data_IF_273805632620
#
_entry.id   IF_273805632620
#
_cell.length_a   1.000
_cell.length_b   1.000
_cell.length_c   1.000
_cell.angle_alpha   90.00
_cell.angle_beta   90.00
_cell.angle_gamma   90.00
#
_symmetry.space_group_name_H-M   'P 1'
#
loop_
_entity.id
_entity.type
_entity.pdbx_description
1 polymer ?
#
# COMPACT_ATOMS: atom_id res chain seq x y z
N UNK A 1 0.91 1.43 5.58
CA UNK A 1 0.23 1.58 4.35
C UNK A 1 0.91 1.13 2.81
N UNK A 2 0.71 0.29 2.24
CA UNK A 2 1.62 0.02 0.87
C UNK A 2 0.96 0.49 0.19
N UNK A 3 1.59 1.14 -0.95
CA UNK A 3 1.05 1.58 -2.30
C UNK A 3 1.70 0.99 -3.48
N UNK A 4 0.96 0.03 -3.80
CA UNK A 4 1.62 -1.12 -4.88
C UNK A 4 1.63 -2.08 -4.66
N UNK A 5 1.04 -3.25 -5.07
CA UNK A 5 1.12 -4.93 -4.32
C UNK A 5 2.04 -5.95 -5.47
N UNK A 6 2.63 -5.15 -6.46
CA UNK A 6 3.68 -5.88 -7.00
C UNK A 6 4.72 -6.70 -6.15
N UNK A 7 5.56 -7.68 -7.25
CA UNK A 7 7.05 -8.11 -6.30
C UNK A 7 7.19 -7.35 -5.09
N UNK A 8 7.51 -6.33 -5.10
CA UNK A 8 8.91 -5.76 -3.84
C UNK A 8 7.93 -5.28 -2.89
N UNK A 9 6.40 -5.07 -3.13
CA UNK A 9 5.50 -4.59 -2.32
C UNK A 9 5.21 -6.02 -1.52
N UNK A 10 4.94 -7.06 -2.04
CA UNK A 10 4.44 -8.22 -1.18
C UNK A 10 5.82 -9.41 -0.50
N UNK A 11 7.01 -8.71 -0.65
CA UNK A 11 8.09 -9.14 0.26
C UNK A 11 8.20 -7.65 1.00
N UNK A 12 8.18 -6.50 1.15
CA UNK A 12 7.78 -5.80 1.76
C UNK A 12 6.70 -6.07 2.85
N UNK A 13 5.34 -6.38 2.42
CA UNK A 13 3.79 -6.82 3.77
C UNK A 13 4.42 -7.93 4.27
N UNK A 14 5.22 -8.82 3.66
CA UNK A 14 5.58 -10.33 4.04
C UNK A 14 6.39 -9.69 5.78
N UNK A 15 7.71 -8.86 4.84
CA UNK A 15 8.33 -8.48 6.43
C UNK A 15 7.39 -7.69 7.57
N UNK A 16 6.78 -6.82 7.36
CA UNK A 16 5.85 -5.94 8.11
C UNK A 16 4.92 -6.88 8.68
N UNK A 17 4.41 -8.06 7.72
CA UNK A 17 3.62 -9.00 9.01
C UNK A 17 4.47 -9.51 10.14
N UNK A 18 5.43 -10.13 9.62
CA UNK A 18 6.28 -10.89 10.46
C UNK A 18 6.61 -9.37 11.80
N UNK A 19 6.86 -8.57 11.76
CA UNK A 19 6.61 -7.09 12.66
C UNK A 19 5.61 -6.91 13.17
N UNK A 20 4.32 -7.70 13.24
CA UNK A 20 3.47 -7.19 14.11
C UNK A 20 2.63 -6.25 13.57
N UNK A 21 2.72 -5.50 11.88
CA UNK A 21 1.77 -4.47 11.69
C UNK A 21 0.70 -4.55 11.32
N UNK A 22 -0.43 -3.86 11.34
CA UNK A 22 -1.23 -4.21 10.33
C UNK A 22 -1.56 -3.79 8.96
N UNK A 23 -1.74 -4.38 7.76
CA UNK A 23 -1.62 -4.06 6.69
C UNK A 23 -2.83 -3.38 5.92
N UNK A 24 -2.61 -2.31 5.17
CA UNK A 24 -3.54 -1.64 4.58
C UNK A 24 -3.07 -1.15 3.28
N UNK A 25 -3.50 -1.58 2.03
CA UNK A 25 -3.04 -1.81 0.80
C UNK A 25 -3.70 -1.27 -0.34
N UNK A 26 -3.05 -0.51 -0.89
CA UNK A 26 -3.69 0.53 -2.27
C UNK A 26 -3.13 0.01 -3.52
N UNK A 27 -3.64 -0.49 -4.54
CA UNK A 27 -3.54 -1.04 -5.50
C UNK A 27 -4.28 -0.65 -6.77
N UNK A 28 -4.46 -0.74 -8.37
CA UNK A 28 -5.25 -0.57 -9.06
C UNK A 28 -6.22 -1.56 -9.64
N UNK A 29 -5.33 -3.15 -8.92
CA UNK A 29 -6.28 -3.57 -9.28
C UNK A 29 -5.91 -4.32 -8.14
N UNK A 30 -7.21 -4.41 -6.76
CA UNK A 30 -7.50 -5.03 -5.99
C UNK A 30 -7.37 -6.05 -5.37
N UNK A 31 -7.25 -7.15 -4.69
CA UNK A 31 -7.68 -8.29 -4.44
C UNK A 31 -8.72 -8.32 -3.27
N UNK A 32 -9.49 -9.33 -2.94
CA UNK A 32 -10.27 -9.99 -1.94
C UNK A 32 -9.11 -9.51 -0.60
N UNK A 33 -9.86 -8.98 0.40
CA UNK A 33 -9.19 -8.86 1.82
C UNK A 33 -9.13 -10.57 2.23
N UNK A 34 -7.76 -10.73 3.09
CA UNK A 34 -7.15 -11.99 3.70
C UNK A 34 -5.65 -11.81 3.81
N UNK A 35 -5.52 -13.19 4.86
CA UNK A 35 -4.09 -12.74 5.41
C UNK A 35 -3.38 -12.53 6.07
N UNK A 36 -4.62 -11.06 6.59
CA UNK A 36 -4.17 -10.47 7.55
C UNK A 36 -3.88 -8.65 6.44
N UNK A 37 -4.15 -8.77 5.62
CA UNK A 37 -4.01 -7.50 4.24
C UNK A 37 -5.40 -7.34 3.99
N UNK A 38 -5.41 -5.87 4.36
CA UNK A 38 -6.95 -5.08 3.62
C UNK A 38 -6.28 -4.35 2.91
N UNK A 39 -7.28 -4.06 1.95
CA UNK A 39 -7.31 -3.36 0.46
C UNK A 39 -8.56 -2.30 0.89
N UNK A 40 -7.97 -0.65 0.42
CA UNK A 40 -8.33 0.09 0.95
C UNK A 40 -8.10 1.03 -0.30
N UNK A 41 -9.10 2.20 -0.39
CA UNK A 41 -8.44 3.60 -1.00
C UNK A 41 -7.26 4.29 -0.60
N UNK A 42 -6.86 5.25 -1.50
CA UNK A 42 -5.75 5.75 -1.24
C UNK A 42 -5.85 6.66 0.03
N UNK A 43 -6.84 7.68 0.10
CA UNK A 43 -7.30 8.37 1.31
C UNK A 43 -7.36 7.70 2.55
N UNK A 44 -8.29 6.50 2.77
CA UNK A 44 -8.17 5.49 3.99
C UNK A 44 -6.95 5.15 3.91
N UNK A 45 -5.88 4.59 3.05
CA UNK A 45 -4.74 4.50 3.42
C UNK A 45 -3.57 5.30 4.36
N UNK A 46 -3.54 6.77 3.54
CA UNK A 46 -2.63 7.93 3.70
C UNK A 46 -3.42 8.39 5.25
N UNK A 47 -5.06 8.22 5.77
CA UNK A 47 -5.23 8.65 6.81
C UNK A 47 -4.84 7.97 8.63
N UNK A 48 -5.27 6.22 7.44
CA UNK A 48 -4.59 5.51 8.94
C UNK A 48 -3.53 4.92 9.10
N UNK A 49 -2.09 5.53 8.22
CA UNK A 49 -1.08 4.71 8.22
C UNK A 49 0.30 5.71 8.96
N UNK A 50 1.31 4.79 9.85
CA UNK A 50 1.72 5.45 10.77
C UNK A 50 3.09 5.67 9.63
N UNK A 51 3.03 4.42 8.98
CA UNK A 51 4.47 4.17 7.73
C UNK A 51 3.80 4.19 6.45
N UNK A 52 4.63 4.94 4.92
CA UNK A 52 3.62 4.69 3.94
C UNK A 52 5.14 3.96 3.65
N UNK A 53 5.20 3.40 2.17
CA UNK A 53 5.75 2.94 1.13
C UNK A 53 5.25 2.85 -0.41
N UNK A 54 6.30 3.28 -0.87
CA UNK A 54 5.76 3.22 -2.61
C UNK A 54 6.08 2.70 -3.35
N UNK A 55 5.54 1.37 -3.98
CA UNK A 55 6.18 0.12 -4.77
C UNK A 55 5.34 0.17 -6.13
N UNK A 56 4.55 0.88 -6.81
CA UNK A 56 3.97 1.69 -7.84
C UNK A 56 5.15 2.35 -8.95
N UNK A 57 4.81 1.56 -10.03
CA UNK A 57 5.71 2.39 -11.34
C UNK A 57 5.03 3.91 -11.27
N UNK A 58 6.38 4.39 -11.95
CA UNK A 58 5.87 5.84 -12.00
C UNK A 58 5.24 6.13 -13.52
N UNK A 59 4.04 7.19 -13.71
CA UNK A 59 3.37 7.17 -15.14
C UNK A 59 2.47 8.19 -14.74
N UNK A 60 1.84 8.83 -15.73
CA UNK A 60 0.65 9.65 -15.10
C UNK A 60 0.10 9.81 -14.43
N UNK A 61 -0.46 9.03 -13.82
CA UNK A 61 -1.41 8.34 -12.94
C UNK A 61 -1.01 8.74 -11.42
N UNK A 62 0.49 8.24 -10.96
CA UNK A 62 1.68 7.81 -10.18
C UNK A 62 2.64 9.13 -9.78
N UNK A 63 2.51 9.91 -11.17
CA UNK A 63 3.44 11.26 -10.99
C UNK A 63 2.72 12.40 -9.82
N UNK A 64 3.11 12.83 -8.90
CA UNK A 64 2.77 13.33 -7.90
C UNK A 64 1.96 12.94 -6.90
N UNK A 65 1.46 11.31 -7.10
CA UNK A 65 0.69 10.40 -6.41
C UNK A 65 0.80 10.80 -4.42
N UNK A 66 1.87 11.24 -4.19
CA UNK A 66 2.17 12.01 -3.00
C UNK A 66 2.56 13.03 -3.21
N UNK A 67 1.86 14.28 -2.52
CA UNK A 67 2.12 15.67 -2.96
C UNK A 67 1.56 16.67 -1.41
N UNK A 68 1.40 17.70 -1.93
CA UNK A 68 1.40 18.74 -1.00
C UNK A 68 -0.52 18.90 -0.04
N UNK A 69 -1.68 18.11 -0.97
CA UNK A 69 -2.45 18.36 -1.03
C UNK A 69 -2.91 17.29 0.17
#
# INVERSE_FOLDING_TARGET
GVVGAGHIGMEVIKVAKALGMNILVHTRTPKADGDGIRYVSLDELLENSDYITLHCPLNDQTKHLINKE
#
